data_IF_642507581918
#
_entry.id   IF_642507581918
#
_cell.length_a   1.000
_cell.length_b   1.000
_cell.length_c   1.000
_cell.angle_alpha   90.00
_cell.angle_beta   90.00
_cell.angle_gamma   90.00
#
_symmetry.space_group_name_H-M   'P 1'
#
loop_
_entity.id
_entity.type
_entity.pdbx_description
1 polymer ?
#
# COMPACT_ATOMS: atom_id res chain seq x y z
N UNK A 1 20.57 -6.11 23.61
CA UNK A 1 20.00 -5.66 22.32
C UNK A 1 20.11 -4.66 21.65
N UNK A 2 20.42 -4.11 20.44
CA UNK A 2 20.76 -2.87 20.17
C UNK A 2 19.64 -2.27 19.25
N UNK A 3 19.59 -0.64 19.85
CA UNK A 3 17.94 -0.43 19.20
C UNK A 3 17.89 -0.35 17.85
N UNK A 4 17.23 -0.67 17.57
CA UNK A 4 16.55 -0.24 15.61
C UNK A 4 17.02 1.14 15.37
N UNK A 5 17.90 1.64 14.68
CA UNK A 5 18.09 3.28 14.44
C UNK A 5 17.03 3.75 13.47
N UNK A 6 16.56 4.62 14.60
CA UNK A 6 15.22 5.55 14.25
C UNK A 6 15.87 6.72 13.58
N UNK A 7 14.79 7.24 12.64
CA UNK A 7 15.33 8.90 12.28
C UNK A 7 15.14 10.01 13.02
N UNK A 8 14.54 9.20 14.15
CA UNK A 8 14.67 10.63 15.24
C UNK A 8 16.12 10.30 15.85
N UNK A 9 16.40 8.53 16.24
CA UNK A 9 17.67 8.36 16.77
C UNK A 9 19.16 9.44 15.77
N UNK A 10 18.84 9.17 14.72
CA UNK A 10 19.77 9.73 13.93
C UNK A 10 19.85 11.38 13.99
N UNK A 11 18.89 11.92 14.12
CA UNK A 11 18.86 13.49 14.25
C UNK A 11 18.99 13.97 15.32
N UNK A 12 18.83 13.22 16.48
CA UNK A 12 19.78 13.30 17.97
C UNK A 12 21.46 13.24 18.12
N UNK A 13 21.81 12.05 17.25
CA UNK A 13 23.15 11.62 16.91
C UNK A 13 24.00 13.06 15.91
N UNK A 14 23.04 13.46 15.25
CA UNK A 14 23.80 14.64 14.63
C UNK A 14 23.57 16.02 15.27
N UNK A 15 22.59 16.23 16.01
CA UNK A 15 22.34 16.94 16.93
C UNK A 15 23.50 17.23 17.96
N UNK A 16 24.04 15.96 18.63
CA UNK A 16 25.18 15.65 19.56
C UNK A 16 26.25 15.99 18.99
N UNK A 17 26.64 15.46 17.52
CA UNK A 17 28.11 15.55 16.70
C UNK A 17 28.31 16.59 15.39
N UNK A 18 27.46 17.33 15.24
CA UNK A 18 27.94 18.32 13.99
C UNK A 18 27.91 19.51 14.65
N UNK A 19 28.60 20.78 13.99
CA UNK A 19 28.31 22.42 14.46
C UNK A 19 27.13 22.88 13.81
N UNK A 20 26.99 24.14 14.51
CA UNK A 20 25.42 24.43 14.33
C UNK A 20 25.04 24.43 12.57
N UNK A 21 26.35 24.86 11.91
CA UNK A 21 26.28 24.97 9.81
C UNK A 21 26.41 23.44 9.82
N UNK A 22 26.31 22.88 9.49
CA UNK A 22 26.99 21.17 9.44
C UNK A 22 25.61 20.48 9.89
N UNK A 23 24.81 20.70 11.29
CA UNK A 23 23.59 20.38 11.52
C UNK A 23 22.56 20.79 10.67
N UNK A 24 22.56 21.83 10.79
CA UNK A 24 21.46 22.57 9.43
C UNK A 24 21.53 21.91 7.98
N UNK A 25 22.55 21.90 7.66
CA UNK A 25 22.91 20.89 6.41
C UNK A 25 22.52 19.61 6.39
N UNK A 26 22.81 18.88 7.84
CA UNK A 26 22.14 17.41 7.54
C UNK A 26 20.41 17.88 7.64
N UNK A 27 19.92 18.59 8.14
CA UNK A 27 18.37 18.50 8.20
C UNK A 27 17.49 19.34 6.75
N UNK A 28 18.29 19.94 6.18
CA UNK A 28 18.18 20.64 4.74
C UNK A 28 18.44 19.43 3.75
N UNK A 29 19.60 18.76 3.97
CA UNK A 29 19.91 17.74 2.42
C UNK A 29 19.87 16.55 2.84
N UNK A 30 20.31 15.96 3.43
CA UNK A 30 20.81 14.72 4.15
C UNK A 30 19.72 14.21 4.53
N UNK A 31 18.69 14.51 6.11
CA UNK A 31 17.48 13.98 6.54
C UNK A 31 16.31 13.62 5.49
N UNK A 32 16.35 14.60 4.73
CA UNK A 32 14.93 14.74 3.60
C UNK A 32 15.09 13.68 2.63
N UNK A 33 17.06 13.14 2.33
CA UNK A 33 17.36 12.32 1.14
C UNK A 33 16.90 11.17 2.04
N UNK A 34 17.27 10.97 3.04
CA UNK A 34 17.10 9.17 3.98
C UNK A 34 15.39 9.11 4.00
N UNK A 35 14.90 10.18 4.71
CA UNK A 35 13.08 9.98 4.72
C UNK A 35 13.29 9.30 3.10
N UNK A 36 13.41 9.89 2.17
CA UNK A 36 12.70 9.69 0.68
C UNK A 36 13.28 8.09 0.04
N UNK A 37 14.30 7.92 0.36
CA UNK A 37 15.16 6.65 0.23
C UNK A 37 14.57 5.45 1.18
N UNK A 38 13.84 5.54 2.24
CA UNK A 38 13.35 4.27 3.04
C UNK A 38 11.32 4.83 2.68
N UNK A 39 10.89 5.68 2.29
CA UNK A 39 9.82 6.05 1.59
C UNK A 39 9.21 5.40 0.64
N UNK A 40 10.59 5.38 -0.41
CA UNK A 40 10.61 4.80 -1.72
C UNK A 40 11.13 3.90 -1.95
N UNK A 41 11.47 2.86 -0.98
CA UNK A 41 11.77 1.41 -1.17
C UNK A 41 11.06 0.80 -0.98
N UNK A 42 9.59 0.88 0.07
CA UNK A 42 8.48 0.14 -0.04
C UNK A 42 7.37 0.87 -0.77
N UNK A 43 7.62 1.79 -1.80
CA UNK A 43 6.56 2.37 -2.50
C UNK A 43 5.67 1.30 -3.03
N UNK A 44 6.15 0.33 -3.38
CA UNK A 44 5.23 -0.51 -4.61
C UNK A 44 3.99 -1.40 -3.38
N UNK A 45 4.71 -1.39 -2.08
CA UNK A 45 3.47 -2.25 -1.14
C UNK A 45 2.95 -0.50 -0.31
N UNK A 46 3.26 0.21 -0.06
CA UNK A 46 2.64 1.42 0.10
C UNK A 46 1.48 1.95 -0.47
N UNK A 47 1.56 1.75 -1.57
CA UNK A 47 0.42 2.05 -2.90
C UNK A 47 -0.21 0.17 -3.40
N UNK A 48 -0.05 -0.70 -2.96
CA UNK A 48 -0.85 -1.70 -3.08
C UNK A 48 -1.63 -1.64 -1.94
N UNK A 49 -1.14 -1.62 -0.55
CA UNK A 49 -2.06 -1.12 0.38
C UNK A 49 -3.21 0.09 0.11
N UNK A 50 -2.78 1.07 0.27
CA UNK A 50 -3.36 2.35 -0.12
C UNK A 50 -4.64 1.82 -1.08
N UNK A 51 -4.10 1.10 -2.45
CA UNK A 51 -5.20 0.56 -2.97
C UNK A 51 -6.21 -0.09 -2.59
N UNK A 52 -5.96 -1.35 -2.20
CA UNK A 52 -6.97 -2.59 -1.30
C UNK A 52 -7.45 -1.74 -0.34
N UNK A 53 -7.13 -0.27 0.80
CA UNK A 53 -7.93 0.17 1.44
C UNK A 53 -8.90 0.92 0.77
N UNK A 54 -8.54 1.56 -0.56
CA UNK A 54 -9.32 2.24 -1.30
C UNK A 54 -10.75 1.40 -1.74
N UNK A 55 -10.59 0.32 -2.06
CA UNK A 55 -11.33 -0.74 -2.95
C UNK A 55 -12.26 -1.47 -1.77
N UNK A 56 -12.12 -1.22 -0.22
CA UNK A 56 -13.12 -2.00 0.57
C UNK A 56 -13.52 -0.82 1.50
N UNK A 57 -13.08 0.62 1.18
CA UNK A 57 -13.61 1.81 1.65
C UNK A 57 -15.10 1.78 0.27
N UNK A 58 -14.65 1.89 -0.51
CA UNK A 58 -15.82 2.28 -1.86
C UNK A 58 -16.69 1.18 -1.48
N UNK A 59 -16.10 -0.23 -1.29
CA UNK A 59 -17.51 -1.64 -1.35
C UNK A 59 -18.16 -1.47 -0.18
N UNK A 60 -17.64 -0.34 1.06
CA UNK A 60 -18.41 0.03 2.35
C UNK A 60 -19.06 1.20 2.36
N UNK A 61 -19.13 1.96 1.46
CA UNK A 61 -19.64 3.41 1.20
C UNK A 61 -18.97 4.17 2.26
N UNK A 62 -17.86 4.04 2.24
CA UNK A 62 -17.48 4.97 3.37
C UNK A 62 -16.64 6.32 2.60
N UNK A 63 -16.68 6.60 1.47
CA UNK A 63 -16.41 7.73 0.64
C UNK A 63 -18.16 8.63 0.61
N UNK A 64 -18.33 9.75 1.23
CA UNK A 64 -19.78 10.30 1.01
C UNK A 64 -19.81 10.88 -0.52
N UNK A 65 -18.64 10.78 -1.36
CA UNK A 65 -18.98 11.62 -2.94
C UNK A 65 -18.48 10.44 -3.48
N UNK A 66 -18.66 10.31 -5.21
CA UNK A 66 -17.96 9.53 -6.15
C UNK A 66 -16.71 9.49 -5.60
N UNK A 67 -15.98 10.10 -5.52
CA UNK A 67 -14.10 10.54 -5.55
C UNK A 67 -13.78 9.87 -4.69
N UNK A 68 -12.71 9.17 -4.41
CA UNK A 68 -11.46 8.62 -3.71
C UNK A 68 -11.08 9.55 -3.01
N UNK A 69 -10.67 9.56 -2.05
CA UNK A 69 -9.89 10.46 -0.90
C UNK A 69 -8.93 9.66 -0.76
N UNK A 70 -7.58 10.03 -0.83
CA UNK A 70 -6.60 8.81 -0.61
C UNK A 70 -5.33 9.39 0.13
N UNK A 71 -5.33 10.26 1.44
CA UNK A 71 -4.86 10.83 2.37
C UNK A 71 -5.85 11.71 2.80
N UNK A 72 -6.11 11.31 4.42
CA UNK A 72 -6.78 12.22 5.37
C UNK A 72 -6.00 12.98 6.38
N UNK A 73 -5.94 13.99 6.40
CA UNK A 73 -4.56 15.14 6.80
C UNK A 73 -5.40 16.41 7.34
N UNK A 74 -6.55 16.33 6.96
CA UNK A 74 -7.33 17.37 7.95
C UNK A 74 -8.75 17.26 8.21
N UNK A 75 -9.50 18.00 8.90
CA UNK A 75 -10.68 18.11 9.73
C UNK A 75 -11.54 18.46 8.09
N UNK A 76 -11.00 19.19 6.83
CA UNK A 76 -12.02 19.42 5.68
C UNK A 76 -12.47 18.28 4.79
N UNK A 77 -11.80 16.62 5.20
CA UNK A 77 -11.60 15.28 4.73
C UNK A 77 -13.37 14.92 5.51
N UNK A 78 -13.65 15.34 6.59
CA UNK A 78 -14.72 14.83 7.34
C UNK A 78 -16.04 15.21 6.63
N UNK A 79 -16.13 16.03 5.03
CA UNK A 79 -16.93 16.29 4.38
C UNK A 79 -17.33 15.33 3.09
N UNK A 80 -15.77 14.52 2.77
CA UNK A 80 -16.05 13.84 1.75
C UNK A 80 -16.10 12.63 2.31
N UNK A 81 -15.52 12.03 3.86
CA UNK A 81 -15.43 10.31 4.08
C UNK A 81 -16.13 10.37 5.40
N UNK A 82 -16.36 8.86 5.69
CA UNK A 82 -16.53 8.59 7.01
C UNK A 82 -15.18 8.35 7.92
N UNK A 83 -14.65 9.44 8.74
CA UNK A 83 -13.83 9.47 9.46
C UNK A 83 -13.59 8.45 10.22
N UNK A 84 -14.11 7.84 11.41
CA UNK A 84 -14.67 6.78 11.73
C UNK A 84 -14.21 5.54 11.30
N UNK A 85 -15.36 5.20 10.08
CA UNK A 85 -15.34 4.02 9.45
C UNK A 85 -13.70 3.74 8.28
N UNK A 86 -13.14 4.68 8.47
CA UNK A 86 -11.61 5.22 7.69
C UNK A 86 -10.86 4.13 8.74
N UNK A 87 -10.97 5.09 10.16
CA UNK A 87 -9.87 4.37 10.78
C UNK A 87 -10.19 3.02 11.42
N UNK A 88 -11.35 2.80 11.45
CA UNK A 88 -11.33 1.20 11.48
C UNK A 88 -10.89 0.58 10.19
N UNK A 89 -11.12 0.99 9.47
CA UNK A 89 -10.34 0.22 8.21
C UNK A 89 -8.80 0.19 7.84
N UNK A 90 -8.29 1.53 8.26
CA UNK A 90 -6.61 1.88 8.67
C UNK A 90 -5.90 0.75 9.37
N UNK A 91 -7.18 0.47 10.34
CA UNK A 91 -6.14 -0.48 11.68
C UNK A 91 -6.54 -2.08 11.61
N UNK A 92 -7.12 -2.30 10.12
CA UNK A 92 -7.19 -3.83 9.59
C UNK A 92 -5.97 -4.26 9.66
N UNK A 93 -5.71 -5.56 9.34
CA UNK A 93 -4.33 -6.01 8.82
C UNK A 93 -4.68 -6.06 7.37
N UNK A 94 -3.30 -6.08 6.85
CA UNK A 94 -3.94 -6.04 4.81
C UNK A 94 -4.86 -7.52 4.86
N UNK A 95 -4.52 -8.97 5.62
CA UNK A 95 -5.32 -10.50 5.55
C UNK A 95 -6.57 -9.59 5.72
N UNK A 96 -7.07 -9.27 6.64
CA UNK A 96 -8.62 -8.80 6.77
C UNK A 96 -9.01 -8.36 5.63
N UNK A 97 -8.15 -7.31 4.90
CA UNK A 97 -8.68 -6.47 3.68
C UNK A 97 -8.71 -7.52 2.69
N UNK A 98 -8.21 -8.22 2.36
CA UNK A 98 -7.85 -9.51 1.21
C UNK A 98 -9.61 -10.53 1.38
N UNK A 99 -9.22 -10.71 2.74
CA UNK A 99 -10.28 -11.65 3.01
C UNK A 99 -11.63 -10.80 2.78
N UNK A 100 -11.73 -9.89 3.26
CA UNK A 100 -13.26 -9.05 2.87
C UNK A 100 -13.39 -9.32 1.77
N UNK A 101 -12.62 -8.45 0.91
CA UNK A 101 -12.74 -8.20 -0.70
C UNK A 101 -13.18 -9.88 -1.78
N UNK A 102 -12.08 -10.79 -1.55
CA UNK A 102 -12.60 -12.07 -1.73
C UNK A 102 -14.08 -12.80 -0.88
N UNK A 103 -14.73 -12.36 0.12
CA UNK A 103 -15.46 -12.73 0.34
C UNK A 103 -16.95 -11.99 -0.53
N UNK A 104 -16.61 -10.61 -0.73
CA UNK A 104 -17.46 -9.82 -1.30
C UNK A 104 -17.34 -9.96 -2.72
N UNK A 105 -17.13 -11.35 -3.67
CA UNK A 105 -16.66 -11.07 -4.95
C UNK A 105 -15.80 -10.26 -5.44
N UNK A 106 -15.25 -9.71 -4.81
CA UNK A 106 -14.16 -7.96 -5.74
C UNK A 106 -13.08 -8.87 -6.30
N UNK A 107 -12.38 -9.99 -5.28
CA UNK A 107 -11.31 -10.85 -5.85
C UNK A 107 -11.52 -12.07 -6.11
N UNK A 108 -11.22 -11.81 -7.60
CA UNK A 108 -11.21 -13.70 -7.37
C UNK A 108 -9.85 -14.45 -6.71
N UNK A 109 -9.83 -15.41 -7.12
CA UNK A 109 -8.94 -16.90 -6.57
C UNK A 109 -7.26 -16.33 -6.96
N UNK A 110 -7.26 -16.21 -7.95
CA UNK A 110 -6.10 -15.69 -8.34
C UNK A 110 -5.27 -14.36 -7.75
N UNK A 111 -6.05 -13.40 -8.03
CA UNK A 111 -5.90 -12.29 -7.51
C UNK A 111 -5.68 -12.04 -5.83
N UNK A 112 -6.65 -12.93 -5.12
CA UNK A 112 -6.41 -13.11 -4.29
C UNK A 112 -5.16 -13.92 -3.38
N UNK A 113 -4.85 -15.34 -3.76
CA UNK A 113 -3.34 -15.64 -3.86
C UNK A 113 -2.56 -14.98 -3.68
N UNK A 114 -2.33 -14.61 -5.10
CA UNK A 114 -0.96 -13.28 -5.41
C UNK A 114 -0.98 -12.47 -4.24
N UNK A 115 -1.68 -11.76 -3.60
CA UNK A 115 -1.86 -10.76 -2.17
C UNK A 115 -1.61 -11.59 -1.23
N UNK A 116 -2.04 -12.57 -0.75
CA UNK A 116 -1.34 -13.18 0.52
C UNK A 116 -0.13 -13.61 0.63
N UNK A 117 0.07 -14.41 -0.90
CA UNK A 117 2.10 -14.54 -0.73
C UNK A 117 2.65 -13.90 -0.64
N UNK A 118 2.45 -12.18 -1.25
CA UNK A 118 3.29 -11.01 -1.44
C UNK A 118 2.68 -10.89 0.10
N UNK A 119 2.03 -10.22 0.83
CA UNK A 119 1.43 -10.58 2.21
C UNK A 119 2.74 -11.48 2.87
N UNK A 120 3.21 -12.50 2.84
CA UNK A 120 3.78 -13.33 3.55
C UNK A 120 5.36 -13.06 3.20
N UNK A 121 6.01 -12.76 2.08
CA UNK A 121 7.05 -12.04 1.44
C UNK A 121 7.46 -10.97 2.37
N UNK A 122 6.50 -9.72 2.40
CA UNK A 122 6.64 -8.16 3.02
C UNK A 122 6.49 -8.64 4.55
N UNK A 123 6.10 -9.39 5.15
CA UNK A 123 6.00 -9.69 6.45
C UNK A 123 7.22 -10.60 6.99
N UNK A 124 8.33 -10.87 5.77
CA UNK A 124 10.05 -10.81 6.47
C UNK A 124 10.42 -9.98 6.83
N UNK A 125 9.80 -8.42 6.14
CA UNK A 125 10.64 -7.39 6.65
C UNK A 125 11.37 -7.41 8.33
N UNK A 126 10.39 -7.93 9.07
CA UNK A 126 10.58 -8.08 10.48
C UNK A 126 11.58 -9.10 10.98
N UNK A 127 12.01 -9.69 9.99
CA UNK A 127 13.44 -11.02 10.24
C UNK A 127 14.55 -10.66 10.26
N UNK A 128 15.87 -10.73 11.40
CA UNK A 128 16.81 -10.26 11.15
C UNK A 128 17.81 -10.55 9.78
N UNK A 129 18.30 -9.45 9.28
CA UNK A 129 19.01 -9.97 7.85
C UNK A 129 18.33 -9.85 6.59
N UNK A 130 17.02 -9.81 6.40
CA UNK A 130 15.78 -10.68 5.39
C UNK A 130 16.36 -8.38 4.61
N UNK A 131 16.87 -9.02 3.56
CA UNK A 131 16.83 -7.76 2.54
C UNK A 131 15.86 -8.15 1.61
N UNK A 132 15.28 -6.84 0.76
CA UNK A 132 14.48 -8.03 -0.51
C UNK A 132 15.13 -7.74 -1.87
N UNK A 133 15.04 -8.63 -2.54
CA UNK A 133 15.40 -8.29 -4.31
C UNK A 133 14.34 -7.16 -4.51
N UNK A 134 15.33 -6.86 -5.78
CA UNK A 134 14.81 -5.61 -6.71
C UNK A 134 13.43 -6.12 -7.27
N UNK A 135 13.54 -7.92 -7.57
CA UNK A 135 12.33 -8.46 -7.75
C UNK A 135 11.49 -8.65 -7.46
N UNK A 136 11.35 -8.79 -5.70
CA UNK A 136 10.33 -8.63 -5.14
C UNK A 136 9.79 -6.98 -4.56
N UNK A 137 10.71 -6.53 -5.16
CA UNK A 137 9.93 -4.88 -4.85
C UNK A 137 9.05 -4.67 -5.72
N UNK A 138 9.30 -5.52 -7.15
CA UNK A 138 8.77 -5.05 -8.20
C UNK A 138 7.40 -6.07 -8.22
N UNK A 139 7.42 -7.12 -8.21
CA UNK A 139 6.11 -7.31 -7.39
C UNK A 139 5.22 -7.06 -6.99
N UNK A 140 5.90 -6.46 -5.78
CA UNK A 140 4.59 -5.30 -5.21
C UNK A 140 3.81 -4.44 -6.10
N UNK A 141 4.83 -3.81 -7.39
CA UNK A 141 4.01 -3.34 -7.56
C UNK A 141 3.35 -3.27 -8.86
N UNK A 142 3.88 -4.57 -9.47
CA UNK A 142 3.19 -5.38 -10.29
C UNK A 142 1.75 -5.81 -9.94
N UNK A 143 2.04 -5.96 -8.49
CA UNK A 143 0.08 -6.12 -7.68
C UNK A 143 -0.60 -5.46 -7.78
N UNK A 144 0.21 -4.23 -7.61
CA UNK A 144 -0.68 -2.39 -7.12
C UNK A 144 -1.39 -2.58 -8.67
N UNK A 145 -0.38 -2.89 -10.00
CA UNK A 145 -1.14 -2.40 -11.08
C UNK A 145 -2.62 -3.48 -11.20
N UNK A 146 -2.65 -4.86 -10.80
CA UNK A 146 -3.58 -5.74 -11.10
C UNK A 146 -4.77 -5.41 -9.73
N UNK A 147 -4.03 -4.80 -8.94
CA UNK A 147 -5.72 -4.06 -8.08
C UNK A 147 -6.03 -3.00 -8.45
N UNK A 148 -5.17 -2.31 -9.28
CA UNK A 148 -5.52 -0.93 -10.27
C UNK A 148 -6.58 -1.09 -10.98
N UNK A 149 -6.68 -2.04 -11.69
CA UNK A 149 -7.56 -2.73 -12.78
C UNK A 149 -9.08 -3.04 -12.31
N UNK A 150 -9.04 -3.32 -10.83
CA UNK A 150 -10.23 -3.87 -10.22
C UNK A 150 -10.84 -2.49 -9.71
N UNK A 151 -10.32 -1.55 -8.75
CA UNK A 151 -10.58 -0.19 -8.30
C UNK A 151 -11.32 0.85 -9.40
N UNK A 152 -10.78 0.44 -10.88
CA UNK A 152 -10.60 1.69 -12.06
C UNK A 152 -12.25 1.74 -12.14
N UNK A 153 -12.97 0.48 -12.46
CA UNK A 153 -14.16 0.43 -12.68
C UNK A 153 -15.18 0.60 -11.22
N UNK A 154 -14.71 -0.14 -9.89
CA UNK A 154 -15.14 0.40 -8.83
C UNK A 154 -16.07 1.62 -8.98
N UNK A 155 -14.90 2.76 -8.90
CA UNK A 155 -15.27 4.24 -9.19
C UNK A 155 -15.77 4.92 -10.58
N UNK A 156 -16.20 4.58 -11.67
CA UNK A 156 -15.74 4.87 -12.72
C UNK A 156 -17.87 4.82 -12.34
N UNK A 157 -18.04 6.48 -12.91
CA UNK A 157 -19.64 6.58 -12.89
C UNK A 157 -21.12 5.96 -14.43
N UNK A 158 -21.32 4.69 -13.15
CA UNK A 158 -21.60 3.86 -14.18
C UNK A 158 -20.64 2.89 -15.35
N UNK A 159 -20.08 2.05 -14.95
CA UNK A 159 -19.33 1.52 -15.77
C UNK A 159 -20.73 0.31 -16.03
N UNK A 160 -20.20 -0.22 -17.27
CA UNK A 160 -21.15 -1.32 -17.55
C UNK A 160 -21.03 -2.87 -16.57
N UNK A 161 -21.81 -3.36 -17.20
CA UNK A 161 -21.29 -4.72 -16.08
C UNK A 161 -20.18 -5.46 -16.86
N UNK A 162 -20.40 -5.51 -18.11
CA UNK A 162 -19.67 -6.14 -19.37
C UNK A 162 -17.81 -5.38 -18.93
N UNK A 163 -17.65 -4.22 -18.48
CA UNK A 163 -16.51 -3.32 -18.69
C UNK A 163 -15.84 -4.01 -16.81
N UNK A 164 -17.09 -4.19 -15.99
CA UNK A 164 -16.63 -4.65 -14.74
C UNK A 164 -16.01 -6.26 -14.92
N UNK A 165 -16.72 -6.78 -15.25
CA UNK A 165 -16.50 -8.15 -15.56
C UNK A 165 -14.74 -8.48 -16.34
N UNK A 166 -14.83 -7.97 -17.69
CA UNK A 166 -13.35 -7.98 -18.34
C UNK A 166 -12.10 -7.37 -17.54
N UNK A 167 -12.72 -6.27 -17.00
CA UNK A 167 -11.64 -5.53 -15.70
C UNK A 167 -11.10 -6.36 -14.68
N UNK A 168 -12.04 -7.38 -14.12
CA UNK A 168 -11.89 -8.81 -13.25
C UNK A 168 -11.27 -9.57 -14.13
N UNK A 169 -11.52 -10.12 -15.18
CA UNK A 169 -10.88 -11.29 -15.62
C UNK A 169 -9.93 -11.50 -16.38
N UNK A 170 -9.67 -10.09 -16.69
CA UNK A 170 -8.06 -9.66 -16.83
C UNK A 170 -6.97 -9.59 -15.65
N UNK A 171 -7.31 -9.02 -14.68
CA UNK A 171 -6.93 -8.74 -13.30
C UNK A 171 -6.70 -10.61 -12.90
N UNK A 172 -7.19 -11.24 -13.01
CA UNK A 172 -7.39 -13.11 -12.54
C UNK A 172 -6.21 -13.58 -13.58
N UNK A 173 -6.35 -13.39 -14.80
CA UNK A 173 -5.37 -13.80 -15.69
C UNK A 173 -3.91 -13.46 -15.74
N UNK A 174 -3.76 -11.69 -15.07
CA UNK A 174 -3.04 -11.19 -15.07
C UNK A 174 -2.17 -11.92 -13.56
N UNK A 175 -2.62 -12.38 -12.63
CA UNK A 175 -2.21 -12.54 -11.15
C UNK A 175 -2.02 -14.15 -11.28
N UNK A 176 -3.12 -14.31 -12.18
CA UNK A 176 -2.24 -16.52 -12.27
C UNK A 176 -1.03 -16.59 -13.15
N UNK A 177 -0.77 -15.72 -14.50
CA UNK A 177 0.60 -15.17 -15.07
C UNK A 177 2.02 -14.92 -13.92
N UNK A 178 1.59 -13.98 -13.07
CA UNK A 178 2.43 -13.60 -11.87
C UNK A 178 2.73 -14.53 -10.72
N UNK A 179 1.11 -15.34 -10.24
CA UNK A 179 1.62 -16.61 -9.42
C UNK A 179 2.66 -17.48 -10.54
N UNK A 180 2.53 -18.30 -11.60
CA UNK A 180 3.19 -19.18 -12.26
C UNK A 180 4.27 -18.20 -12.63
N UNK A 181 4.80 -17.02 -12.00
CA UNK A 181 6.44 -16.67 -12.45
C UNK A 181 6.97 -16.62 -11.08
N UNK A 182 6.44 -15.90 -9.89
CA UNK A 182 6.66 -16.50 -8.46
C UNK A 182 7.08 -18.01 -7.72
N UNK A 183 6.33 -18.54 -8.10
CA UNK A 183 6.43 -19.85 -7.92
C UNK A 183 7.55 -21.08 -8.70
N UNK A 184 8.17 -20.66 -9.08
CA UNK A 184 9.53 -21.36 -10.35
C UNK A 184 10.70 -20.65 -10.11
#
# INVERSE_FOLDING_TARGET
MNEIPTIANLRKLAELNFDPECYKKYLALIEPGVKSIIENYFSGWKNLESTVNQMVMKHKGIFKTDLIVISIDSKADEQYVDVEAFNKIKNQSFKQKIDYLRKNEILGDSSYKLLDLLREKRNKIHEPGVNFSEQELAEFSYAHSIVWFILIPMISHSPQKRDLNYMKENAEKSAEYFLAKIEK
#
